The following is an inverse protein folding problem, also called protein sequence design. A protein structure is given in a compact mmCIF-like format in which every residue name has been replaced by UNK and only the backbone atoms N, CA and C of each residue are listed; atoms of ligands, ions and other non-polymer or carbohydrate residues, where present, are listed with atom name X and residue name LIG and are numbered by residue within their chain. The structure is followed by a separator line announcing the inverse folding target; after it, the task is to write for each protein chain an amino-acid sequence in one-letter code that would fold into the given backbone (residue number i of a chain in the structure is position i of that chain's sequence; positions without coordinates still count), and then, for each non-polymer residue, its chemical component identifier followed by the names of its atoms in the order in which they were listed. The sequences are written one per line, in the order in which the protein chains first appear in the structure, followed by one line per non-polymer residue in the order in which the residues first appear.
data_IF_690014247534
#
_entry.id   IF_690014247534
#
_cell.length_a   1.000
_cell.length_b   1.000
_cell.length_c   1.000
_cell.angle_alpha   90.00
_cell.angle_beta   90.00
_cell.angle_gamma   90.00
#
_symmetry.space_group_name_H-M   'P 1'
#
loop_
_entity.id
_entity.type
_entity.pdbx_description
1 polymer ?
#
# COMPACT_ATOMS: atom_id res chain seq x y z
N UNK A 1 -5.56 8.38 16.95
CA UNK A 1 -5.26 8.64 15.33
C UNK A 1 -6.37 7.70 14.14
N UNK A 2 -6.08 8.03 13.20
CA UNK A 2 -7.89 7.52 12.77
C UNK A 2 -6.81 6.72 11.67
N UNK A 3 -6.95 5.20 11.52
CA UNK A 3 -6.44 4.00 11.24
C UNK A 3 -7.14 3.82 9.24
N UNK A 4 -6.35 3.92 8.41
CA UNK A 4 -7.52 2.68 7.45
C UNK A 4 -6.57 1.82 7.06
N UNK A 5 -7.03 1.08 6.92
CA UNK A 5 -6.73 -1.12 6.83
C UNK A 5 -6.94 -1.11 5.24
N UNK A 6 -6.47 -1.13 4.22
CA UNK A 6 -6.64 -1.80 3.23
C UNK A 6 -6.56 -3.28 2.62
N UNK A 7 -7.81 -4.19 2.89
CA UNK A 7 -7.35 -5.43 2.54
C UNK A 7 -7.53 -5.52 1.05
N UNK A 8 -6.66 -6.54 0.95
CA UNK A 8 -6.63 -6.88 -0.77
C UNK A 8 -6.29 -8.90 -0.57
N UNK A 9 -7.62 -9.58 -0.58
CA UNK A 9 -7.27 -10.86 -0.03
C UNK A 9 -9.12 -10.95 -0.04
N UNK A 10 -9.55 -12.25 -1.15
CA UNK A 10 -10.37 -12.88 -1.61
C UNK A 10 -11.25 -13.80 -0.42
N UNK A 11 -10.07 -14.09 0.14
CA UNK A 11 -10.82 -15.10 1.49
C UNK A 11 -10.33 -14.40 2.91
N UNK A 12 -11.74 -14.38 3.35
CA UNK A 12 -11.63 -13.12 4.71
C UNK A 12 -10.97 -13.69 5.72
N UNK A 13 -11.39 -15.13 6.05
CA UNK A 13 -10.83 -16.41 7.24
C UNK A 13 -9.25 -16.72 6.80
N UNK A 14 -8.77 -16.45 5.72
CA UNK A 14 -7.22 -16.23 5.59
C UNK A 14 -6.39 -15.49 6.52
N UNK A 15 -4.90 -16.13 6.29
CA UNK A 15 -3.69 -15.57 7.35
C UNK A 15 -4.09 -13.69 6.66
N UNK A 16 -4.66 -13.44 5.63
CA UNK A 16 -4.19 -11.73 5.94
C UNK A 16 -5.45 -11.37 6.36
N UNK A 17 -6.72 -12.05 5.95
CA UNK A 17 -7.40 -11.21 7.08
C UNK A 17 -6.92 -11.62 8.39
N UNK A 18 -6.60 -12.64 8.94
CA UNK A 18 -6.18 -12.68 10.52
C UNK A 18 -4.83 -11.51 10.97
N UNK A 19 -4.18 -10.93 10.40
CA UNK A 19 -3.39 -10.06 10.44
C UNK A 19 -4.20 -8.45 10.46
N UNK A 20 -4.97 -8.61 9.59
CA UNK A 20 -6.18 -7.16 9.90
C UNK A 20 -6.76 -7.39 10.96
N UNK A 21 -7.42 -8.47 11.68
CA UNK A 21 -7.99 -9.01 12.60
C UNK A 21 -7.22 -8.60 14.16
N UNK A 22 -5.94 -8.66 14.13
CA UNK A 22 -5.04 -8.17 14.75
C UNK A 22 -4.76 -6.69 15.07
N UNK A 23 -4.68 -6.29 13.86
CA UNK A 23 -4.41 -4.96 13.76
C UNK A 23 -5.35 -4.33 13.98
N UNK A 24 -6.70 -4.13 13.64
CA UNK A 24 -8.27 -3.61 14.53
C UNK A 24 -8.15 -4.13 16.09
N UNK A 25 -7.90 -4.91 16.29
CA UNK A 25 -7.80 -5.14 17.74
C UNK A 25 -6.87 -4.56 18.80
N UNK A 26 -5.32 -4.64 17.77
CA UNK A 26 -4.43 -3.92 18.90
C UNK A 26 -4.47 -2.20 18.71
N UNK A 27 -5.18 -2.01 18.17
CA UNK A 27 -5.35 -0.41 17.13
C UNK A 27 -6.24 -0.07 17.99
N UNK A 28 -7.82 -0.47 17.91
CA UNK A 28 -8.98 0.03 18.75
C UNK A 28 -7.85 0.00 20.43
N UNK A 29 -7.59 -1.21 20.85
CA UNK A 29 -7.59 -1.08 21.94
C UNK A 29 -6.37 0.11 22.59
N UNK A 30 -5.82 0.59 21.76
CA UNK A 30 -4.53 1.64 21.75
C UNK A 30 -5.44 3.27 21.29
N UNK A 31 -6.61 2.69 21.47
CA UNK A 31 -7.16 4.47 21.26
C UNK A 31 -7.68 4.80 20.59
N UNK A 32 -7.36 4.17 19.23
CA UNK A 32 -7.32 4.57 17.75
C UNK A 32 -8.73 4.32 17.00
N UNK A 33 -9.59 5.24 15.54
CA UNK A 33 -10.48 4.79 15.22
C UNK A 33 -9.75 4.12 13.68
N UNK A 34 -10.48 2.90 13.69
CA UNK A 34 -9.73 1.95 12.87
C UNK A 34 -11.21 1.77 11.71
N UNK A 35 -10.99 2.25 10.49
CA UNK A 35 -11.69 1.92 9.56
C UNK A 35 -10.87 1.04 8.38
N UNK A 36 -11.98 -0.63 7.78
CA UNK A 36 -11.07 -1.18 7.14
C UNK A 36 -11.87 -1.22 5.40
N UNK A 37 -10.90 -1.33 4.68
CA UNK A 37 -11.31 -1.22 3.45
C UNK A 37 -11.02 -2.63 2.54
N UNK A 38 -12.07 -3.54 2.96
CA UNK A 38 -11.95 -4.65 2.46
C UNK A 38 -12.23 -4.60 0.63
N UNK A 39 -11.19 -4.85 0.16
CA UNK A 39 -11.28 -4.33 -1.65
C UNK A 39 -12.48 -5.37 -2.21
N UNK A 40 -12.01 -6.94 -1.86
CA UNK A 40 -12.68 -8.00 -2.51
C UNK A 40 -14.44 -7.62 -1.74
N UNK A 41 -14.35 -7.88 -0.39
CA UNK A 41 -15.80 -7.74 0.25
C UNK A 41 -16.54 -6.09 -0.15
N UNK A 42 -15.92 -5.61 -0.82
CA UNK A 42 -16.82 -4.19 -0.93
C UNK A 42 -16.55 -4.02 -2.72
N UNK A 43 -16.30 -5.16 -3.20
CA UNK A 43 -16.01 -5.09 -5.25
C UNK A 43 -15.93 -4.25 -5.82
N UNK A 44 -14.51 -3.89 -4.76
CA UNK A 44 -13.99 -2.63 -5.58
C UNK A 44 -13.71 -2.91 -6.97
N UNK A 45 -13.84 -1.94 -7.69
CA UNK A 45 -13.55 -2.37 -9.42
C UNK A 45 -11.86 -1.92 -9.76
N UNK A 46 -11.34 -3.15 -10.10
CA UNK A 46 -9.70 -2.06 -10.41
C UNK A 46 -9.78 -1.74 -11.75
N UNK A 47 -10.49 -1.67 -12.75
CA UNK A 47 -10.04 -1.74 -14.42
C UNK A 47 -10.61 0.08 -14.44
N UNK A 48 -9.45 1.24 -14.77
CA UNK A 48 -9.92 2.44 -15.28
C UNK A 48 -10.36 1.92 -17.07
N UNK A 49 -11.31 2.57 -16.92
CA UNK A 49 -12.06 2.35 -18.39
C UNK A 49 -13.13 3.83 -18.47
N UNK A 50 -13.58 3.99 -19.92
CA UNK A 50 -14.13 4.95 -20.22
C UNK A 50 -15.51 4.85 -19.48
N UNK A 51 -16.32 3.98 -19.18
CA UNK A 51 -17.44 3.37 -18.57
C UNK A 51 -17.13 3.70 -16.99
N UNK A 52 -15.85 4.03 -16.35
CA UNK A 52 -16.29 5.04 -14.89
C UNK A 52 -16.61 6.38 -14.85
N UNK A 53 -17.21 6.64 -16.21
CA UNK A 53 -17.10 8.55 -16.61
C UNK A 53 -18.31 8.26 -16.94
N UNK A 54 -19.41 7.58 -17.15
CA UNK A 54 -20.89 7.26 -18.35
C UNK A 54 -21.78 8.61 -18.53
N UNK A 55 -21.66 9.88 -16.77
CA UNK A 55 -22.87 10.67 -17.59
C UNK A 55 -21.79 11.85 -18.13
N UNK A 56 -20.41 12.26 -18.13
CA UNK A 56 -19.71 13.10 -18.97
C UNK A 56 -17.94 12.70 -19.51
N UNK A 57 -17.83 12.01 -20.23
CA UNK A 57 -16.56 12.26 -20.98
C UNK A 57 -16.09 13.54 -21.69
N UNK A 58 -14.97 13.88 -20.99
CA UNK A 58 -14.49 15.54 -21.38
C UNK A 58 -13.87 15.01 -22.88
N UNK A 59 -13.77 14.13 -23.20
CA UNK A 59 -13.57 14.06 -24.82
C UNK A 59 -14.55 12.88 -25.15
N UNK A 60 -15.36 12.99 -26.23
CA UNK A 60 -16.46 12.21 -26.84
C UNK A 60 -15.72 11.46 -27.85
N UNK A 61 -14.56 11.89 -28.40
CA UNK A 61 -13.81 11.05 -29.39
C UNK A 61 -12.94 9.65 -29.06
N UNK A 62 -12.36 10.25 -28.00
CA UNK A 62 -11.22 9.51 -27.58
C UNK A 62 -10.74 9.63 -25.47
N UNK A 63 -10.52 8.61 -24.81
CA UNK A 63 -10.37 8.34 -23.80
C UNK A 63 -9.08 9.21 -23.24
N UNK A 64 -8.52 9.52 -22.63
CA UNK A 64 -7.65 10.46 -22.06
C UNK A 64 -7.73 10.46 -20.43
N UNK A 65 -7.05 9.03 -19.99
CA UNK A 65 -7.47 8.93 -18.53
C UNK A 65 -7.56 9.76 -17.35
N UNK A 66 -6.12 10.30 -17.85
CA UNK A 66 -5.27 11.48 -16.60
C UNK A 66 -6.00 12.76 -17.64
N UNK A 67 -6.60 12.98 -18.08
CA UNK A 67 -7.56 14.23 -18.42
C UNK A 67 -8.77 14.39 -17.87
N UNK A 68 -9.45 13.29 -17.62
CA UNK A 68 -10.56 12.48 -17.36
C UNK A 68 -10.51 12.72 -15.61
N UNK A 69 -9.75 11.85 -15.03
CA UNK A 69 -9.53 11.82 -13.89
C UNK A 69 -9.64 13.68 -13.18
N UNK A 70 -8.57 14.28 -13.76
CA UNK A 70 -8.37 15.42 -13.17
C UNK A 70 -9.86 16.21 -13.48
N UNK A 71 -10.06 16.35 -14.38
CA UNK A 71 -11.25 16.98 -15.04
C UNK A 71 -12.66 16.79 -13.63
N UNK A 72 -12.53 15.42 -13.86
CA UNK A 72 -14.03 14.51 -13.04
C UNK A 72 -13.28 15.00 -11.27
N UNK A 73 -12.14 15.29 -10.67
CA UNK A 73 -12.05 16.30 -9.56
C UNK A 73 -12.21 17.18 -9.50
N UNK A 74 -11.80 17.92 -10.38
CA UNK A 74 -12.32 19.43 -10.29
C UNK A 74 -13.47 19.51 -10.24
N UNK A 75 -14.28 19.17 -10.55
CA UNK A 75 -15.76 19.12 -11.14
C UNK A 75 -16.62 18.39 -9.99
N UNK A 76 -15.99 17.78 -9.47
CA UNK A 76 -16.52 16.96 -7.99
C UNK A 76 -17.40 15.71 -8.64
N UNK A 77 -17.53 15.23 -9.54
CA UNK A 77 -17.94 14.00 -10.50
C UNK A 77 -17.24 12.84 -10.82
N UNK A 78 -15.65 12.51 -9.42
CA UNK A 78 -15.31 11.62 -9.65
C UNK A 78 -16.27 9.88 -9.43
N UNK A 79 -15.96 8.81 -10.29
CA UNK A 79 -16.95 7.73 -10.05
C UNK A 79 -16.91 7.63 -8.17
N UNK A 80 -18.15 7.09 -7.82
CA UNK A 80 -18.05 7.22 -6.62
C UNK A 80 -17.82 6.01 -5.40
N UNK A 81 -16.99 4.96 -6.05
CA UNK A 81 -16.04 4.14 -5.56
C UNK A 81 -15.14 5.06 -5.08
N UNK A 82 -14.23 5.62 -6.11
CA UNK A 82 -13.26 6.41 -6.20
C UNK A 82 -13.58 7.45 -5.10
N UNK A 83 -14.18 8.47 -4.67
CA UNK A 83 -14.98 9.32 -4.18
C UNK A 83 -14.87 9.07 -2.77
N UNK A 84 -15.16 7.85 -2.64
CA UNK A 84 -15.22 6.83 -1.06
C UNK A 84 -13.54 6.65 -0.68
N UNK A 85 -12.87 6.30 -1.94
CA UNK A 85 -11.75 5.57 -1.15
C UNK A 85 -10.95 7.00 -1.14
N UNK A 86 -10.91 7.73 -1.63
CA UNK A 86 -10.57 9.43 -1.70
C UNK A 86 -10.76 10.27 -0.06
N UNK A 87 -12.05 9.61 0.20
CA UNK A 87 -12.35 10.22 1.85
C UNK A 87 -12.00 9.52 2.96
N UNK A 88 -11.87 8.39 2.48
CA UNK A 88 -10.51 7.30 3.57
C UNK A 88 -9.24 8.25 3.43
N UNK A 89 -8.99 8.07 2.40
CA UNK A 89 -7.41 8.29 2.55
C UNK A 89 -7.32 10.02 3.58
N UNK A 90 -7.89 11.05 2.71
CA UNK A 90 -8.07 12.20 3.51
C UNK A 90 -8.79 11.73 5.15
N UNK A 91 -9.03 10.94 5.59
CA UNK A 91 -9.70 11.07 6.97
C UNK A 91 -8.88 9.95 8.08
N UNK A 92 -7.76 9.80 7.02
CA UNK A 92 -6.76 8.44 7.68
C UNK A 92 -5.38 9.34 8.06
N UNK A 93 -4.85 8.74 9.29
CA UNK A 93 -3.31 9.77 9.45
C UNK A 93 -2.79 8.28 9.23
N UNK A 94 -2.60 7.16 9.26
CA UNK A 94 -2.01 5.90 9.08
C UNK A 94 -2.62 5.03 7.85
N UNK A 95 -2.43 4.52 6.46
CA UNK A 95 -2.54 3.90 6.01
C UNK A 95 -2.14 2.53 6.06
N UNK A 96 -2.34 1.52 6.33
CA UNK A 96 -1.84 -0.21 6.07
C UNK A 96 -2.21 -1.06 5.15
N UNK A 97 -1.52 -1.64 4.36
CA UNK A 97 -1.60 -1.85 2.98
C UNK A 97 -1.46 -3.38 3.41
N UNK A 98 -2.81 -4.51 3.83
CA UNK A 98 -2.58 -6.05 4.11
C UNK A 98 -2.87 -6.68 3.07
N UNK A 99 -1.96 -7.59 2.48
CA UNK A 99 -2.02 -8.07 0.87
C UNK A 99 -1.04 -9.24 0.74
N UNK A 100 -1.40 -10.05 -0.03
CA UNK A 100 0.00 -11.11 -0.49
C UNK A 100 0.52 -10.68 -1.43
N UNK A 101 2.32 -11.12 -1.26
CA UNK A 101 2.91 -10.98 -2.52
C UNK A 101 2.46 -11.71 -4.29
N UNK A 102 1.80 -11.47 -4.76
CA UNK A 102 0.84 -12.31 -6.13
C UNK A 102 2.28 -11.91 -7.28
N UNK A 103 2.96 -12.42 -7.38
CA UNK A 103 3.55 -12.28 -9.11
C UNK A 103 4.86 -11.39 -8.62
N UNK A 104 5.58 -11.41 -7.48
CA UNK A 104 6.65 -9.88 -7.13
C UNK A 104 6.07 -8.79 -7.29
N UNK A 105 4.48 -9.04 -6.72
CA UNK A 105 3.79 -7.35 -6.50
C UNK A 105 2.46 -7.42 -5.60
N UNK A 106 1.28 -6.12 -5.67
CA UNK A 106 0.46 -6.27 -4.98
C UNK A 106 -0.43 -6.78 -6.22
N UNK A 107 -1.70 -7.83 -5.52
CA UNK A 107 -2.91 -7.98 -6.00
C UNK A 107 -3.46 -7.13 -6.93
N UNK A 108 -3.88 -7.85 -8.23
CA UNK A 108 -4.63 -6.80 -9.44
C UNK A 108 -5.47 -5.44 -8.95
N UNK A 109 -6.19 -6.29 -7.54
CA UNK A 109 -7.56 -5.16 -7.18
C UNK A 109 -6.64 -4.40 -6.59
N UNK A 110 -5.59 -4.47 -5.81
CA UNK A 110 -4.71 -3.46 -5.26
C UNK A 110 -4.16 -2.35 -5.89
N UNK A 111 -3.53 -3.03 -7.48
CA UNK A 111 -3.13 -2.46 -8.17
C UNK A 111 -3.64 -1.25 -8.76
N UNK A 112 -5.07 -1.72 -9.02
CA UNK A 112 -6.32 -0.97 -9.80
C UNK A 112 -6.64 0.10 -8.63
N UNK A 113 -6.84 -0.14 -7.60
CA UNK A 113 -7.46 0.83 -6.55
C UNK A 113 -6.16 1.90 -6.35
N UNK A 114 -4.84 1.58 -6.62
CA UNK A 114 -3.77 2.55 -6.81
C UNK A 114 -3.99 3.03 -8.32
N UNK A 115 -4.59 2.97 -9.30
CA UNK A 115 -5.04 3.42 -11.11
C UNK A 115 -5.55 4.13 -10.42
N UNK A 116 -6.95 4.19 -9.84
CA UNK A 116 -8.27 4.73 -10.17
C UNK A 116 -8.28 6.18 -8.97
N UNK A 117 -7.61 5.56 -7.59
CA UNK A 117 -7.87 6.37 -6.39
C UNK A 117 -6.81 7.31 -6.21
N UNK A 118 -5.46 7.74 -7.05
CA UNK A 118 -4.58 8.11 -6.89
C UNK A 118 -4.52 9.08 -7.66
N UNK A 119 -5.67 9.97 -8.03
CA UNK A 119 -6.22 10.65 -8.98
C UNK A 119 -5.10 11.61 -10.05
N UNK A 120 -4.97 11.64 -10.89
CA UNK A 120 -4.61 13.14 -11.41
C UNK A 120 -5.08 14.53 -11.23
N UNK A 121 -3.97 15.18 -10.68
CA UNK A 121 -4.98 16.63 -10.62
C UNK A 121 -5.05 16.86 -8.94
N UNK A 122 -5.84 15.69 -8.18
CA UNK A 122 -6.28 15.63 -7.01
C UNK A 122 -5.15 14.86 -6.20
N UNK A 123 -4.32 13.89 -6.10
CA UNK A 123 -3.55 13.28 -5.20
C UNK A 123 -2.21 13.01 -6.08
N UNK A 124 -1.80 13.87 -6.98
CA UNK A 124 -0.40 14.58 -7.23
C UNK A 124 -0.70 15.55 -8.41
N UNK A 125 0.35 16.26 -8.72
CA UNK A 125 1.15 16.94 -9.69
C UNK A 125 2.02 16.95 -9.97
N UNK A 126 2.27 17.39 -10.61
CA UNK A 126 3.96 18.15 -11.48
C UNK A 126 4.92 18.46 -10.10
N UNK A 127 3.86 19.49 -9.35
CA UNK A 127 5.02 20.21 -8.03
C UNK A 127 4.30 19.09 -7.02
N UNK A 128 3.43 18.84 -6.82
CA UNK A 128 2.84 18.23 -5.73
C UNK A 128 3.24 16.62 -5.74
N UNK A 129 4.32 16.29 -5.08
CA UNK A 129 5.06 14.81 -5.27
C UNK A 129 5.82 15.24 -4.57
N UNK A 130 6.28 13.55 -3.97
CA UNK A 130 7.20 13.31 -2.78
C UNK A 130 7.00 13.99 -1.68
N UNK A 131 8.34 14.62 -1.14
CA UNK A 131 8.42 15.26 0.33
C UNK A 131 7.58 16.81 -0.33
N UNK A 132 6.89 16.78 -0.95
CA UNK A 132 5.88 17.98 -1.71
C UNK A 132 4.81 17.76 -1.48
N UNK A 133 4.18 16.47 -1.92
CA UNK A 133 3.52 15.67 -2.04
C UNK A 133 1.68 16.02 -0.74
N UNK A 134 0.42 15.24 -1.57
CA UNK A 134 -0.55 15.96 -0.93
C UNK A 134 -1.03 14.75 0.62
N UNK A 135 0.03 13.93 0.59
CA UNK A 135 -0.24 12.93 1.74
C UNK A 135 0.94 13.22 2.86
N UNK A 136 1.49 14.48 3.00
CA UNK A 136 2.69 14.52 4.11
C UNK A 136 2.31 14.73 4.85
N UNK A 137 2.68 14.04 6.11
CA UNK A 137 2.82 13.73 7.50
C UNK A 137 1.40 12.96 7.44
N UNK A 138 1.14 12.08 7.06
CA UNK A 138 0.22 11.22 6.87
C UNK A 138 1.35 9.78 6.52
N UNK A 139 1.07 8.68 7.21
CA UNK A 139 2.32 7.08 7.39
C UNK A 139 1.81 6.72 6.42
N UNK A 140 2.24 5.61 5.53
CA UNK A 140 1.78 4.69 5.60
C UNK A 140 2.77 3.14 5.34
N UNK A 141 2.12 1.85 5.58
CA UNK A 141 2.76 0.88 5.66
C UNK A 141 2.33 -0.35 5.24
N UNK A 142 3.65 -1.16 4.56
CA UNK A 142 2.90 -2.81 3.48
C UNK A 142 3.40 -4.02 4.93
N UNK A 143 1.78 -4.35 4.97
CA UNK A 143 2.31 -5.93 5.58
C UNK A 143 1.82 -6.95 4.37
N UNK A 144 2.79 -7.24 4.32
CA UNK A 144 2.87 -8.50 3.33
C UNK A 144 2.98 -9.52 3.56
N UNK A 145 2.57 -10.88 3.11
CA UNK A 145 2.96 -11.92 3.51
C UNK A 145 3.08 -12.88 2.26
N UNK A 146 3.76 -13.41 2.26
CA UNK A 146 4.67 -14.20 1.10
C UNK A 146 4.89 -15.82 1.06
N UNK A 147 4.47 -17.30 0.06
CA UNK A 147 4.60 -17.83 0.41
C UNK A 147 6.01 -18.64 0.18
N UNK A 148 7.30 -18.38 0.09
CA UNK A 148 8.58 -18.28 0.70
C UNK A 148 9.32 -17.76 1.60
N UNK A 149 10.18 -18.61 2.21
CA UNK A 149 11.06 -17.88 3.39
C UNK A 149 11.64 -16.78 3.49
N UNK A 150 12.12 -16.49 4.47
CA UNK A 150 12.66 -15.45 4.35
C UNK A 150 13.93 -15.03 3.60
N UNK A 151 14.89 -16.55 3.89
CA UNK A 151 16.27 -16.86 3.58
C UNK A 151 15.99 -16.50 2.33
N UNK A 152 15.36 -16.93 1.39
CA UNK A 152 14.98 -16.94 -0.32
C UNK A 152 14.63 -15.45 -0.87
N UNK A 153 14.76 -14.69 0.24
CA UNK A 153 14.26 -13.20 -0.40
C UNK A 153 15.37 -12.28 -0.02
N UNK A 154 16.49 -12.94 0.41
CA UNK A 154 17.77 -11.86 0.64
C UNK A 154 18.56 -11.75 -0.58
N UNK A 155 19.25 -10.84 -0.43
CA UNK A 155 20.09 -10.21 -2.07
C UNK A 155 20.74 -11.57 -3.06
N UNK A 156 21.06 -12.75 -2.45
CA UNK A 156 21.56 -13.81 -3.20
C UNK A 156 20.48 -15.03 -3.04
N UNK A 157 19.58 -14.33 -2.57
CA UNK A 157 18.26 -15.59 -2.03
C UNK A 157 17.13 -15.83 -3.78
N UNK A 158 16.94 -17.42 -3.85
CA UNK A 158 16.15 -17.81 -5.29
C UNK A 158 15.04 -17.11 -5.55
N UNK A 159 14.00 -15.89 -4.66
CA UNK A 159 13.00 -14.94 -4.57
C UNK A 159 13.25 -13.73 -5.00
N UNK A 160 14.81 -13.26 -5.35
CA UNK A 160 15.34 -11.78 -5.24
C UNK A 160 14.75 -11.23 -3.73
N UNK A 161 15.68 -9.84 -4.09
CA UNK A 161 15.50 -8.88 -2.51
C UNK A 161 13.95 -8.46 -2.52
N UNK A 162 13.51 -8.47 -1.09
CA UNK A 162 12.43 -8.39 -0.99
C UNK A 162 11.82 -6.45 -1.08
N UNK A 163 12.98 -6.37 -1.09
CA UNK A 163 13.47 -4.60 -0.92
C UNK A 163 12.97 -4.48 -2.27
N UNK A 164 13.44 -5.02 -3.50
CA UNK A 164 13.35 -4.36 -4.59
C UNK A 164 11.79 -5.03 -5.32
N UNK A 165 11.44 -5.53 -4.45
CA UNK A 165 9.94 -6.01 -5.11
C UNK A 165 8.42 -5.18 -4.50
N UNK A 166 9.08 -4.60 -3.38
CA UNK A 166 8.39 -3.37 -2.44
C UNK A 166 8.47 -2.18 -3.06
N UNK A 167 9.82 -1.97 -3.65
CA UNK A 167 10.09 -0.46 -4.25
C UNK A 167 9.35 0.20 -5.04
N UNK A 168 8.32 0.09 -5.99
CA UNK A 168 7.46 0.50 -7.00
C UNK A 168 6.67 0.50 -5.94
N UNK A 169 5.81 0.23 -5.23
CA UNK A 169 4.52 0.34 -4.06
C UNK A 169 5.03 1.55 -3.54
N UNK A 170 6.29 1.84 -2.66
CA UNK A 170 7.04 2.34 -1.87
C UNK A 170 7.12 3.83 -2.95
N UNK A 171 7.59 3.44 -3.62
CA UNK A 171 7.67 4.66 -4.60
C UNK A 171 6.65 5.28 -4.57
N UNK A 172 5.64 4.57 -5.43
CA UNK A 172 3.80 5.09 -5.44
C UNK A 172 3.18 5.87 -4.23
N UNK A 173 3.83 5.47 -3.16
CA UNK A 173 3.16 6.36 -1.80
C UNK A 173 3.72 7.51 -1.52
N UNK A 174 5.13 7.29 -1.62
CA UNK A 174 5.91 8.26 -1.68
C UNK A 174 5.91 9.05 -2.65
N UNK A 175 5.85 9.35 -3.62
CA UNK A 175 5.45 9.93 -5.12
C UNK A 175 4.22 10.74 -4.48
N UNK A 176 2.93 10.24 -3.85
CA UNK A 176 1.81 11.04 -3.42
C UNK A 176 1.86 12.12 -1.47
N UNK A 177 3.00 11.56 -0.90
CA UNK A 177 3.35 12.44 -0.09
C UNK A 177 4.08 11.56 0.96
N UNK A 178 3.43 10.49 0.99
CA UNK A 178 3.23 9.54 2.71
C UNK A 178 4.47 9.48 3.16
N UNK A 179 4.66 9.41 4.39
CA UNK A 179 5.77 9.14 5.24
C UNK A 179 5.58 7.62 5.37
N UNK A 180 6.56 7.03 4.30
CA UNK A 180 6.52 5.36 4.15
C UNK A 180 7.36 4.68 5.40
N UNK A 181 6.74 3.43 6.08
CA UNK A 181 7.71 2.91 6.59
C UNK A 181 7.96 1.95 6.60
N UNK A 182 9.37 1.02 7.15
CA UNK A 182 9.94 -0.17 6.30
C UNK A 182 8.53 -1.02 6.38
N UNK A 183 8.67 -1.86 5.51
CA UNK A 183 7.40 -3.08 5.10
C UNK A 183 7.26 -4.06 6.60
N UNK A 184 5.92 -4.48 6.75
CA UNK A 184 6.17 -5.68 7.51
C UNK A 184 5.77 -6.83 7.02
N UNK A 185 6.52 -8.10 6.79
CA UNK A 185 7.04 -9.32 5.94
C UNK A 185 6.56 -10.19 6.90
N UNK A 186 5.51 -10.88 6.83
CA UNK A 186 5.18 -12.25 7.29
C UNK A 186 5.13 -13.20 6.02
N UNK A 187 6.53 -13.83 6.35
CA UNK A 187 7.82 -14.96 5.03
C UNK A 187 7.00 -16.47 5.66
N UNK A 188 7.03 -17.75 4.62
CA UNK A 188 6.62 -18.93 4.53
C UNK A 188 4.95 -19.00 4.91
N UNK A 189 4.08 -18.76 4.77
CA UNK A 189 2.78 -18.61 4.35
C UNK A 189 2.72 -19.09 3.39
N UNK A 190 2.64 -20.41 3.90
CA UNK A 190 1.73 -21.73 2.28
C UNK A 190 0.45 -22.48 3.30
N UNK A 191 -0.36 -22.84 2.16
CA UNK A 191 -1.80 -23.73 2.01
C UNK A 191 -1.07 -25.04 1.58
N UNK A 192 -1.80 -25.77 2.05
CA UNK A 192 -1.97 -27.27 1.44
C UNK A 192 -0.98 -28.03 1.44
N UNK A 193 -0.58 -29.04 2.58
CA UNK A 193 0.17 -30.27 2.88
C UNK A 193 0.79 -30.61 3.90
N UNK A 194 -0.38 -32.22 4.24
CA UNK A 194 -0.50 -32.08 6.18
C UNK A 194 0.10 -33.29 5.98
N UNK A 195 1.87 -33.65 6.93
CA UNK A 195 1.82 -34.78 7.92
C UNK A 195 1.19 -33.74 9.20
N UNK A 196 0.80 -34.53 9.99
CA UNK A 196 -0.09 -34.19 11.37
C UNK A 196 0.66 -33.11 12.48
N UNK A 197 2.66 -33.35 12.13
CA UNK A 197 3.72 -32.60 12.86
C UNK A 197 4.14 -31.46 12.61
N UNK A 198 3.81 -31.46 10.86
CA UNK A 198 4.32 -29.84 9.87
C UNK A 198 3.05 -29.04 10.59
N UNK A 199 2.05 -29.73 10.38
CA UNK A 199 0.73 -28.64 10.94
C UNK A 199 0.92 -27.84 11.98
N UNK A 200 1.12 -28.35 13.29
CA UNK A 200 1.56 -27.80 14.57
C UNK A 200 2.48 -26.74 14.44
N UNK A 201 3.81 -27.22 13.71
CA UNK A 201 4.99 -26.10 13.20
C UNK A 201 3.98 -25.02 12.28
N UNK A 202 3.74 -25.49 11.74
CA UNK A 202 3.05 -24.45 10.50
C UNK A 202 2.23 -23.38 11.09
N UNK A 203 1.27 -24.00 12.23
CA UNK A 203 0.30 -23.21 13.18
C UNK A 203 1.03 -22.00 14.34
N UNK A 204 2.15 -22.70 14.92
CA UNK A 204 3.22 -21.92 15.83
C UNK A 204 4.00 -20.46 14.93
N UNK A 205 4.43 -21.20 13.91
CA UNK A 205 4.64 -20.40 12.24
C UNK A 205 4.14 -18.84 12.58
N UNK A 206 2.76 -19.07 11.98
CA UNK A 206 1.56 -18.19 12.09
C UNK A 206 1.37 -17.52 13.06
N UNK A 207 1.12 -17.73 14.17
CA UNK A 207 0.63 -17.69 15.75
C UNK A 207 2.71 -16.28 15.96
N UNK A 208 3.40 -16.61 15.44
CA UNK A 208 4.81 -15.72 15.86
C UNK A 208 4.77 -14.73 14.89
N UNK A 209 4.37 -15.00 13.45
CA UNK A 209 4.22 -13.97 12.41
C UNK A 209 2.95 -12.75 13.16
N UNK A 210 1.79 -13.43 13.49
CA UNK A 210 0.89 -12.60 14.58
C UNK A 210 1.24 -11.15 15.49
N UNK A 211 2.30 -12.45 15.85
CA UNK A 211 2.41 -11.49 17.47
C UNK A 211 3.33 -10.72 17.12
N UNK A 212 4.56 -11.25 16.40
CA UNK A 212 5.53 -9.99 15.71
C UNK A 212 4.84 -8.60 15.07
N UNK A 213 3.53 -8.92 14.57
CA UNK A 213 2.90 -7.34 14.01
C UNK A 213 2.19 -7.04 14.60
N UNK A 214 1.90 -8.07 16.43
CA UNK A 214 1.22 -7.15 17.65
C UNK A 214 1.86 -6.09 17.81
N UNK A 215 3.40 -6.96 18.13
CA UNK A 215 4.21 -5.94 18.94
C UNK A 215 4.51 -4.25 18.30
N UNK A 216 4.91 -4.83 16.86
CA UNK A 216 5.16 -3.48 15.70
C UNK A 216 3.86 -2.16 15.60
N UNK A 217 2.57 -2.77 15.82
CA UNK A 217 1.48 -1.68 15.75
C UNK A 217 1.39 -0.71 16.93
N UNK A 218 2.28 -1.02 17.99
CA UNK A 218 2.63 0.14 18.85
C UNK A 218 3.74 0.98 18.59
N UNK A 219 4.43 1.02 17.71
CA UNK A 219 5.57 1.52 17.35
C UNK A 219 5.04 2.47 16.27
N UNK A 220 4.39 2.09 15.38
CA UNK A 220 4.23 2.90 13.76
C UNK A 220 3.98 4.30 13.72
N UNK A 221 3.75 5.03 15.01
CA UNK A 221 3.73 6.03 15.07
C UNK A 221 5.02 7.09 15.69
N UNK A 222 6.34 6.75 15.53
CA UNK A 222 7.06 7.18 16.03
C UNK A 222 8.11 6.11 15.09
N UNK A 223 8.17 5.33 14.67
CA UNK A 223 8.98 4.70 13.54
C UNK A 223 9.50 5.82 12.76
N UNK A 224 10.66 6.04 12.03
CA UNK A 224 11.29 6.84 11.38
C UNK A 224 10.86 5.95 9.95
N UNK A 225 10.32 7.09 9.10
CA UNK A 225 10.28 6.76 7.62
C UNK A 225 11.44 6.50 6.87
N UNK A 226 11.25 5.31 5.54
CA UNK A 226 12.19 4.99 4.54
C UNK A 226 12.46 6.81 4.68
N UNK A 227 13.91 6.97 4.47
CA UNK A 227 14.40 8.26 3.78
C UNK A 227 14.54 8.39 2.36
N UNK A 228 13.46 8.93 1.51
CA UNK A 228 13.37 8.96 0.32
C UNK A 228 14.10 10.23 0.08
N UNK A 229 14.96 10.31 -0.79
CA UNK A 229 15.21 11.20 -1.26
C UNK A 229 13.93 12.68 -2.18
N UNK A 230 14.29 13.44 -1.60
CA UNK A 230 13.20 14.77 -1.67
C UNK A 230 13.64 15.76 -2.96
N UNK A 231 12.41 16.96 -3.14
CA UNK A 231 12.99 17.90 -4.21
C UNK A 231 14.67 18.71 -4.37
N UNK A 232 15.26 18.93 -2.73
CA UNK A 232 16.28 19.50 -2.09
C UNK A 232 17.63 18.46 -3.08
N UNK A 233 17.40 17.38 -2.66
CA UNK A 233 18.49 16.02 -3.37
C UNK A 233 18.96 16.43 -5.31
N UNK A 234 17.90 16.93 -5.55
CA UNK A 234 18.18 16.77 -7.05
C UNK A 234 18.49 17.79 -7.76
N UNK A 235 19.18 17.69 -8.71
CA UNK A 235 19.26 18.78 -10.24
C UNK A 235 17.81 19.36 -10.54
N UNK A 236 18.05 20.12 -11.78
CA UNK A 236 17.25 20.84 -12.42
C UNK A 236 16.42 20.02 -13.54
N UNK A 237 17.34 18.69 -13.65
CA UNK A 237 17.04 17.30 -14.73
C UNK A 237 15.97 16.33 -14.03
N UNK A 238 16.10 16.50 -12.63
CA UNK A 238 15.85 15.51 -11.83
C UNK A 238 16.59 14.47 -11.65
N UNK A 239 17.75 14.93 -11.38
CA UNK A 239 18.93 13.46 -10.80
C UNK A 239 19.85 14.01 -9.78
N UNK A 240 19.67 12.89 -8.96
CA UNK A 240 20.43 13.11 -8.17
C UNK A 240 21.58 13.53 -7.96
N UNK A 241 22.07 14.54 -6.97
CA UNK A 241 23.12 15.39 -6.68
C UNK A 241 24.15 14.78 -6.37
N UNK A 242 25.50 14.59 -6.63
CA UNK A 242 26.56 13.42 -6.08
C UNK A 242 26.82 13.94 -4.54
N UNK A 243 26.47 14.58 -4.03
CA UNK A 243 26.49 14.94 -2.67
C UNK A 243 25.13 14.58 -1.68
N UNK A 244 24.70 14.55 -2.71
CA UNK A 244 22.77 13.68 -1.93
C UNK A 244 23.12 12.14 -1.31
N UNK A 245 23.19 11.96 -0.09
CA UNK A 245 23.06 10.63 -0.04
C UNK A 245 22.39 9.79 -0.94
N UNK A 246 22.50 8.54 -0.89
CA UNK A 246 21.94 7.36 -1.89
C UNK A 246 20.55 6.79 -0.63
N UNK A 247 19.69 7.61 -0.28
CA UNK A 247 18.70 7.04 0.48
C UNK A 247 18.12 6.16 0.60
N UNK A 248 17.90 5.63 -0.77
CA UNK A 248 17.48 4.13 -0.61
C UNK A 248 17.84 3.23 -1.68
N UNK A 249 19.38 2.78 -1.78
CA UNK A 249 19.40 1.90 -3.01
C UNK A 249 20.21 0.99 -2.17
N UNK A 250 20.00 -0.31 -2.30
CA UNK A 250 20.89 -1.53 -1.69
C UNK A 250 22.40 -1.27 -2.57
N UNK A 251 22.78 -0.67 -1.38
CA UNK A 251 24.42 -1.17 -1.52
C UNK A 251 24.23 -2.92 -1.23
#
# INVERSE_FOLDING_TARGET
MNVLIVLAHPERKSFNGGLVDVAVNQLVAAGHSVEVDDLYTEQFDPVERPECYVHQAMDANYFYPLNEQRAHYEQGSLPLDVQRELARLEWADLVIFQFPLWWHGQPAILKGWFDRVLVYGGRYSSRMRYDKGYYRGKRAVLSVTTGSPEKTFQPFGRAGNMVQWLWPIHSSLYYVGFDVLAPQVSYGIQGGGIRYQEEAAIMGHLERCKEAWSVRLHSLNTEQPIPFTGWDDWDDEGVLCQSAPLRWRLG
#
